data_IF_749536725512
#
_entry.id   IF_749536725512
#
_cell.length_a   1.000
_cell.length_b   1.000
_cell.length_c   1.000
_cell.angle_alpha   90.00
_cell.angle_beta   90.00
_cell.angle_gamma   90.00
#
_symmetry.space_group_name_H-M   'P 1'
#
loop_
_entity.id
_entity.type
_entity.pdbx_description
1 polymer ?
#
# COMPACT_ATOMS: atom_id res chain seq x y z
N UNK A 1 6.92 -35.32 -22.41
CA UNK A 1 5.96 -34.64 -22.16
C UNK A 1 6.16 -33.26 -22.16
N UNK A 2 5.27 -32.47 -23.63
CA UNK A 2 5.73 -31.61 -23.43
C UNK A 2 4.94 -30.29 -22.91
N UNK A 3 5.00 -28.85 -22.69
CA UNK A 3 4.36 -28.46 -22.40
C UNK A 3 2.96 -28.02 -22.92
N UNK A 4 3.04 -28.45 -24.26
CA UNK A 4 2.16 -27.79 -24.91
C UNK A 4 0.68 -29.41 -24.85
N UNK A 5 1.22 -30.47 -24.19
CA UNK A 5 0.48 -31.93 -23.98
C UNK A 5 -0.55 -31.57 -22.40
N UNK A 6 0.37 -30.48 -21.62
CA UNK A 6 -0.56 -30.02 -20.43
C UNK A 6 -1.36 -29.08 -20.69
N UNK A 7 -1.08 -28.14 -21.63
CA UNK A 7 -2.08 -26.63 -22.15
C UNK A 7 -2.70 -27.33 -22.19
N UNK A 8 -3.03 -28.35 -23.21
CA UNK A 8 -4.06 -28.76 -23.98
C UNK A 8 -4.91 -29.72 -23.46
N UNK A 9 -4.62 -30.31 -22.50
CA UNK A 9 -5.12 -30.51 -21.56
C UNK A 9 -6.50 -29.79 -20.21
N UNK A 10 -5.41 -28.98 -20.00
CA UNK A 10 -6.41 -27.51 -19.04
C UNK A 10 -7.07 -26.92 -19.90
N UNK A 11 -7.25 -26.95 -21.46
CA UNK A 11 -7.71 -26.41 -22.43
C UNK A 11 -9.31 -27.27 -22.33
N UNK A 12 -9.38 -28.19 -22.45
CA UNK A 12 -10.39 -28.87 -22.14
C UNK A 12 -11.51 -29.30 -21.51
N UNK A 13 -11.22 -28.86 -20.10
CA UNK A 13 -12.06 -28.88 -18.99
C UNK A 13 -12.72 -28.14 -18.77
N UNK A 14 -12.43 -26.46 -19.46
CA UNK A 14 -13.61 -25.38 -19.81
C UNK A 14 -14.55 -25.63 -20.66
N UNK A 15 -15.22 -26.58 -21.57
CA UNK A 15 -15.72 -26.88 -22.41
C UNK A 15 -17.15 -28.00 -21.62
N UNK A 16 -17.09 -27.72 -20.06
CA UNK A 16 -18.54 -28.42 -20.01
C UNK A 16 -19.26 -27.44 -19.31
N UNK A 17 -20.23 -27.20 -20.17
CA UNK A 17 -22.01 -27.11 -20.07
C UNK A 17 -22.14 -26.14 -19.79
N UNK A 18 -22.65 -24.93 -20.49
CA UNK A 18 -23.43 -23.28 -20.61
C UNK A 18 -24.76 -24.53 -20.61
N UNK A 19 -25.68 -24.13 -19.55
CA UNK A 19 -27.09 -24.58 -19.42
C UNK A 19 -27.73 -23.10 -19.01
N UNK A 20 -28.63 -22.67 -19.75
CA UNK A 20 -29.23 -21.48 -19.64
C UNK A 20 -30.09 -21.67 -18.32
N UNK A 21 -29.60 -21.33 -16.65
CA UNK A 21 -30.46 -21.54 -15.86
C UNK A 21 -31.09 -20.21 -15.11
N UNK A 22 -32.63 -19.84 -15.31
CA UNK A 22 -33.23 -18.93 -14.61
C UNK A 22 -33.39 -18.85 -13.37
N UNK A 23 -32.98 -17.28 -13.08
CA UNK A 23 -32.93 -16.47 -11.88
C UNK A 23 -33.37 -17.03 -10.87
N UNK A 24 -32.68 -16.28 -9.87
CA UNK A 24 -32.33 -16.07 -8.15
C UNK A 24 -31.72 -16.76 -7.59
N UNK A 25 -29.83 -16.76 -7.19
CA UNK A 25 -29.47 -16.36 -6.40
C UNK A 25 -28.06 -16.26 -6.55
N UNK A 26 -27.33 -14.74 -6.08
CA UNK A 26 -26.25 -14.43 -6.00
C UNK A 26 -25.84 -14.95 -4.52
N UNK A 27 -25.01 -16.32 -4.94
CA UNK A 27 -23.95 -16.65 -3.74
C UNK A 27 -22.41 -16.06 -4.55
N UNK A 28 -22.02 -14.89 -3.45
CA UNK A 28 -21.11 -14.08 -4.07
C UNK A 28 -20.09 -15.67 -3.41
N UNK A 29 -19.13 -16.03 -4.08
CA UNK A 29 -18.22 -16.68 -3.98
C UNK A 29 -17.05 -16.43 -3.48
N UNK A 30 -16.62 -15.79 -2.60
CA UNK A 30 -15.53 -15.09 -1.71
C UNK A 30 -14.22 -15.80 -2.43
N UNK A 31 -13.62 -15.27 -3.33
CA UNK A 31 -12.25 -15.68 -3.58
C UNK A 31 -11.07 -15.66 -2.44
N UNK A 32 -10.63 -16.86 -2.09
CA UNK A 32 -9.03 -16.71 -1.26
C UNK A 32 -7.90 -15.99 -1.01
N UNK A 33 -8.29 -14.71 -2.18
CA UNK A 33 -7.03 -14.09 -2.76
C UNK A 33 -6.72 -12.87 -1.56
N UNK A 34 -7.83 -12.64 -0.86
CA UNK A 34 -7.31 -11.94 0.58
C UNK A 34 -6.52 -12.35 1.66
N UNK A 35 -6.42 -13.50 1.74
CA UNK A 35 -5.12 -14.08 2.53
C UNK A 35 -3.62 -14.55 2.10
N UNK A 36 -3.26 -14.18 0.76
CA UNK A 36 -2.30 -13.98 -0.15
C UNK A 36 -1.29 -12.96 -0.34
N UNK A 37 -1.93 -11.96 -0.13
CA UNK A 37 -1.46 -10.68 -0.08
C UNK A 37 -0.55 -9.79 1.31
N UNK A 38 -0.39 -10.71 2.14
CA UNK A 38 1.09 -10.41 3.14
C UNK A 38 1.68 -11.31 3.02
N UNK A 39 3.27 -10.99 2.65
CA UNK A 39 3.83 -12.06 2.55
C UNK A 39 4.63 -12.75 3.43
N UNK A 40 3.88 -13.38 4.61
CA UNK A 40 4.57 -14.22 6.19
C UNK A 40 5.91 -14.75 5.65
N UNK A 41 6.12 -15.26 4.57
CA UNK A 41 7.23 -15.44 4.00
C UNK A 41 8.36 -15.10 3.58
N UNK A 42 8.82 -13.48 3.22
CA UNK A 42 9.73 -12.31 3.46
C UNK A 42 9.73 -12.32 4.90
N UNK A 43 9.44 -13.17 5.93
CA UNK A 43 9.57 -12.58 7.55
C UNK A 43 10.07 -14.15 8.22
N UNK A 44 10.16 -14.49 7.67
CA UNK A 44 11.18 -16.32 8.12
C UNK A 44 12.06 -16.50 8.06
N UNK A 45 12.70 -15.51 6.95
CA UNK A 45 14.75 -16.45 7.03
C UNK A 45 15.71 -15.65 7.32
N UNK A 46 15.23 -14.32 8.37
CA UNK A 46 16.58 -13.62 8.81
C UNK A 46 16.83 -14.79 10.14
N UNK A 47 16.33 -15.69 10.44
CA UNK A 47 16.54 -16.44 11.54
C UNK A 47 17.92 -17.44 11.55
N UNK A 48 18.92 -17.53 10.02
CA UNK A 48 19.67 -18.67 10.26
C UNK A 48 20.62 -18.63 9.62
N UNK A 49 21.26 -17.18 10.11
CA UNK A 49 23.05 -16.66 9.62
C UNK A 49 23.46 -16.67 10.79
N UNK A 50 23.42 -17.82 11.62
CA UNK A 50 24.98 -17.91 12.64
C UNK A 50 26.36 -18.05 11.83
N UNK A 51 26.54 -16.70 11.48
CA UNK A 51 27.61 -16.40 11.45
C UNK A 51 28.78 -16.51 12.76
N UNK A 52 29.62 -17.44 12.68
CA UNK A 52 30.71 -17.38 13.64
C UNK A 52 32.03 -16.20 13.41
N UNK A 53 31.71 -15.35 14.51
CA UNK A 53 32.08 -14.32 15.03
C UNK A 53 33.96 -14.66 14.68
N UNK A 54 34.30 -15.72 15.65
CA UNK A 54 35.15 -16.19 15.81
C UNK A 54 36.58 -15.72 14.58
N UNK A 55 35.80 -16.44 13.29
CA UNK A 55 37.16 -16.38 12.32
C UNK A 55 37.27 -14.45 11.54
N UNK A 56 36.60 -13.74 11.80
CA UNK A 56 36.64 -12.14 11.87
C UNK A 56 37.63 -11.69 13.05
N UNK A 57 38.30 -11.97 13.30
CA UNK A 57 38.90 -11.72 14.82
C UNK A 57 40.62 -12.22 14.51
N UNK A 58 40.81 -12.44 13.59
CA UNK A 58 42.37 -12.91 13.24
C UNK A 58 42.37 -12.05 12.14
N UNK A 59 42.14 -10.56 11.88
CA UNK A 59 42.62 -9.93 10.38
C UNK A 59 44.06 -9.55 10.92
N UNK A 60 45.24 -9.63 10.93
CA UNK A 60 46.17 -8.96 11.11
C UNK A 60 46.56 -7.28 10.94
N UNK A 61 46.65 -6.65 12.10
CA UNK A 61 47.80 -5.11 12.16
C UNK A 61 47.80 -4.48 10.87
N UNK A 62 46.77 -4.13 10.11
CA UNK A 62 46.95 -3.46 9.52
C UNK A 62 47.36 -1.77 9.81
N UNK A 63 48.63 -1.60 9.20
CA UNK A 63 49.36 -0.01 9.59
C UNK A 63 47.79 1.02 9.28
N UNK A 64 48.40 1.91 10.43
CA UNK A 64 47.19 3.38 10.78
C UNK A 64 46.45 3.95 9.30
N UNK A 65 45.68 4.07 8.87
CA UNK A 65 44.97 4.43 7.67
C UNK A 65 45.19 5.99 7.93
N UNK A 66 45.72 6.71 6.99
CA UNK A 66 45.62 7.87 6.96
C UNK A 66 44.28 8.69 7.02
N UNK A 67 43.57 9.58 7.64
CA UNK A 67 42.11 9.88 8.18
C UNK A 67 42.03 10.78 6.85
N UNK A 68 42.31 10.35 5.25
CA UNK A 68 42.09 11.44 4.24
C UNK A 68 41.32 10.47 3.55
N UNK A 69 40.58 9.76 3.68
CA UNK A 69 39.63 8.85 2.60
C UNK A 69 38.54 9.68 2.47
N UNK A 70 38.12 9.91 1.84
CA UNK A 70 37.60 11.39 0.72
C UNK A 70 36.04 10.05 1.19
N UNK A 71 35.10 10.72 1.37
CA UNK A 71 33.50 10.35 1.43
C UNK A 71 33.30 9.64 -0.06
N UNK A 72 33.82 8.25 -0.17
CA UNK A 72 33.48 7.56 -1.77
C UNK A 72 32.03 7.53 -1.90
N UNK A 73 31.32 7.94 -2.57
CA UNK A 73 29.70 8.10 -3.13
C UNK A 73 29.43 6.16 -2.74
N UNK A 74 28.83 5.73 -2.09
CA UNK A 74 28.09 4.38 -2.32
C UNK A 74 26.87 4.07 -3.01
N UNK A 75 26.74 3.48 -4.14
CA UNK A 75 25.80 3.13 -4.47
C UNK A 75 25.50 1.26 -4.55
N UNK A 76 24.11 1.21 -4.70
CA UNK A 76 23.56 -0.26 -4.79
C UNK A 76 24.11 -0.91 -5.92
N UNK A 77 24.57 -1.57 -5.45
CA UNK A 77 25.03 -3.03 -7.02
C UNK A 77 23.61 -2.96 -8.04
N UNK A 78 23.99 -2.82 -8.69
CA UNK A 78 22.48 -3.55 -10.44
C UNK A 78 23.13 -4.43 -10.73
N UNK A 79 22.37 -5.95 -10.42
CA UNK A 79 22.73 -7.38 -10.74
C UNK A 79 22.28 -7.48 -11.86
N UNK A 80 22.54 -8.50 -12.53
CA UNK A 80 21.50 -9.43 -13.46
C UNK A 80 20.40 -9.77 -13.04
N UNK A 81 20.47 -10.23 -11.89
CA UNK A 81 18.96 -10.79 -11.10
C UNK A 81 18.32 -9.48 -11.23
N UNK A 82 18.75 -8.45 -10.53
CA UNK A 82 17.32 -7.14 -10.02
C UNK A 82 16.76 -6.84 -11.27
N UNK A 83 17.70 -6.49 -12.59
CA UNK A 83 17.45 -6.58 -13.91
C UNK A 83 16.58 -7.24 -14.29
N UNK A 84 16.89 -8.58 -14.08
CA UNK A 84 15.21 -9.51 -14.85
C UNK A 84 14.06 -9.57 -13.52
N UNK A 85 14.33 -9.31 -12.12
CA UNK A 85 13.50 -8.80 -11.52
C UNK A 85 12.56 -7.74 -12.55
N UNK A 86 13.23 -6.28 -12.45
CA UNK A 86 12.70 -5.53 -12.91
C UNK A 86 12.10 -5.21 -14.18
N UNK A 87 12.71 -6.44 -15.03
CA UNK A 87 12.61 -6.72 -16.59
C UNK A 87 11.08 -7.78 -16.79
N UNK A 88 11.24 -8.74 -16.30
CA UNK A 88 10.13 -9.13 -15.83
C UNK A 88 8.70 -8.80 -15.56
N UNK A 89 8.87 -7.38 -14.08
CA UNK A 89 7.98 -6.96 -14.20
C UNK A 89 7.31 -5.73 -14.89
N UNK A 90 8.36 -5.29 -15.73
CA UNK A 90 7.97 -4.28 -16.70
C UNK A 90 7.08 -5.42 -18.34
N UNK A 91 7.69 -5.98 -18.53
CA UNK A 91 7.37 -7.45 -19.38
C UNK A 91 6.25 -7.95 -19.30
N UNK A 92 6.08 -8.40 -18.51
CA UNK A 92 4.71 -9.00 -17.78
C UNK A 92 3.76 -7.84 -17.95
N UNK A 93 3.54 -6.83 -17.14
CA UNK A 93 2.53 -5.92 -16.94
C UNK A 93 2.38 -5.42 -18.36
N UNK A 94 2.85 -5.21 -19.45
CA UNK A 94 3.03 -4.20 -20.46
C UNK A 94 2.43 -5.55 -21.53
N UNK A 95 3.12 -6.75 -21.24
CA UNK A 95 2.23 -7.49 -22.09
C UNK A 95 1.02 -7.72 -21.83
N UNK A 96 0.52 -7.94 -20.30
CA UNK A 96 -0.80 -7.79 -19.99
C UNK A 96 -2.15 -6.65 -20.11
N UNK A 97 -1.08 -5.43 -20.08
CA UNK A 97 -2.05 -4.22 -20.50
C UNK A 97 -2.32 -4.74 -21.95
N UNK A 98 -1.27 -4.67 -23.05
CA UNK A 98 -1.42 -5.01 -24.13
C UNK A 98 -2.71 -5.89 -24.51
N UNK A 99 -2.62 -7.44 -24.07
CA UNK A 99 -3.44 -8.09 -24.23
C UNK A 99 -5.42 -8.05 -23.58
N UNK A 100 -5.06 -7.35 -22.58
CA UNK A 100 -6.48 -6.66 -22.27
C UNK A 100 -6.93 -5.73 -23.12
N UNK A 101 -5.66 -4.65 -23.74
CA UNK A 101 -6.73 -3.64 -24.62
C UNK A 101 -7.18 -4.26 -25.65
N UNK A 102 -6.28 -4.92 -26.39
CA UNK A 102 -7.06 -6.06 -27.46
C UNK A 102 -8.12 -6.75 -27.14
N UNK A 103 -8.87 -6.64 -25.97
CA UNK A 103 -9.82 -7.95 -25.48
C UNK A 103 -9.23 -9.43 -25.03
N UNK A 104 -8.74 -9.49 -25.45
CA UNK A 104 -7.63 -10.47 -25.06
C UNK A 104 -7.74 -11.45 -23.49
N UNK A 105 -9.23 -11.21 -23.15
CA UNK A 105 -9.40 -11.16 -21.42
C UNK A 105 -8.97 -12.97 -20.98
N UNK A 106 -8.83 -13.50 -21.71
CA UNK A 106 -8.04 -15.23 -21.51
C UNK A 106 -6.88 -15.31 -21.41
N UNK A 107 -6.14 -14.61 -22.31
CA UNK A 107 -4.44 -14.37 -22.30
C UNK A 107 -4.14 -13.59 -21.26
N UNK A 108 -4.68 -12.24 -20.91
CA UNK A 108 -4.78 -11.33 -19.99
C UNK A 108 -4.48 -12.50 -18.66
N UNK A 109 -5.50 -12.81 -18.27
CA UNK A 109 -5.38 -13.60 -16.79
C UNK A 109 -4.27 -15.17 -17.28
N UNK A 110 -4.45 -15.71 -17.96
CA UNK A 110 -3.12 -16.28 -17.82
C UNK A 110 -1.75 -16.09 -17.75
N UNK A 111 -1.63 -14.50 -18.14
CA UNK A 111 -0.29 -14.27 -17.95
C UNK A 111 -0.19 -13.61 -16.56
N UNK A 112 -1.55 -13.51 -16.19
CA UNK A 112 -1.40 -13.19 -14.31
C UNK A 112 -1.13 -13.97 -13.43
N UNK A 113 -1.61 -15.28 -13.79
CA UNK A 113 -1.70 -16.78 -13.00
C UNK A 113 -0.13 -17.09 -13.41
N UNK A 114 0.70 -17.35 -14.62
CA UNK A 114 1.76 -17.52 -14.82
C UNK A 114 2.88 -16.82 -14.46
N UNK A 115 2.45 -15.24 -14.23
CA UNK A 115 4.11 -14.11 -13.55
C UNK A 115 3.48 -14.37 -11.99
N UNK A 116 2.17 -14.65 -11.78
CA UNK A 116 1.94 -14.19 -9.93
C UNK A 116 2.69 -15.52 -9.33
N UNK A 117 2.22 -16.84 -10.14
CA UNK A 117 2.61 -18.31 -9.79
C UNK A 117 4.13 -18.63 -9.74
N UNK A 118 4.25 -19.03 -10.86
CA UNK A 118 5.66 -19.37 -11.46
C UNK A 118 6.86 -18.38 -11.65
N UNK A 119 6.64 -16.93 -12.39
CA UNK A 119 7.60 -16.48 -12.14
C UNK A 119 8.29 -15.77 -10.81
N UNK A 120 7.04 -15.77 -9.83
CA UNK A 120 7.01 -15.20 -8.54
C UNK A 120 7.95 -16.30 -7.79
N UNK A 121 7.35 -17.43 -7.59
CA UNK A 121 7.97 -18.44 -7.03
C UNK A 121 9.90 -18.64 -7.51
N UNK A 122 10.15 -18.74 -9.25
CA UNK A 122 11.16 -18.34 -8.88
C UNK A 122 12.39 -17.34 -8.71
N UNK A 123 11.89 -16.34 -8.88
CA UNK A 123 12.08 -15.42 -8.58
C UNK A 123 12.82 -15.05 -7.09
N UNK A 124 11.46 -15.48 -6.49
CA UNK A 124 11.69 -15.77 -4.74
C UNK A 124 12.44 -16.19 -4.04
N UNK A 125 12.81 -17.66 -5.03
CA UNK A 125 13.93 -18.64 -4.58
C UNK A 125 15.34 -18.12 -4.75
N UNK A 126 15.35 -17.63 -6.01
CA UNK A 126 16.44 -16.69 -6.64
C UNK A 126 16.76 -15.55 -5.51
N UNK A 127 15.93 -14.62 -5.06
CA UNK A 127 15.95 -13.37 -4.33
C UNK A 127 17.16 -13.99 -3.06
N UNK A 128 16.60 -15.53 -2.09
CA UNK A 128 17.78 -15.80 -1.25
C UNK A 128 19.01 -16.31 -1.27
N UNK A 129 19.26 -16.24 -2.59
CA UNK A 129 21.07 -16.31 -2.96
C UNK A 129 21.46 -15.01 -3.12
N UNK A 130 20.45 -13.63 -3.60
CA UNK A 130 21.12 -12.78 -3.13
C UNK A 130 21.31 -12.02 -1.92
N UNK A 131 20.60 -12.25 -0.85
CA UNK A 131 20.35 -11.84 0.62
C UNK A 131 21.19 -12.93 1.14
N UNK A 132 21.91 -14.01 0.64
CA UNK A 132 22.45 -15.01 1.56
C UNK A 132 23.96 -14.47 1.61
N UNK A 133 24.80 -14.17 2.55
CA UNK A 133 26.30 -14.26 2.84
C UNK A 133 27.22 -15.08 2.65
N UNK A 134 26.46 -16.73 2.45
CA UNK A 134 26.62 -17.23 1.70
C UNK A 134 27.58 -17.34 -0.10
N UNK A 135 28.07 -17.88 -0.60
CA UNK A 135 28.84 -17.35 -1.83
C UNK A 135 27.77 -18.21 -2.73
N UNK A 136 26.93 -17.52 -3.97
CA UNK A 136 26.03 -18.08 -4.79
C UNK A 136 26.47 -19.82 -5.39
N UNK A 137 25.81 -20.86 -5.53
CA UNK A 137 26.09 -21.35 -6.04
C UNK A 137 27.30 -21.14 -7.76
N UNK A 138 28.29 -21.72 -8.17
CA UNK A 138 29.08 -21.20 -9.07
C UNK A 138 28.49 -20.58 -9.93
N UNK A 139 27.69 -21.52 -10.46
CA UNK A 139 27.07 -21.55 -12.09
C UNK A 139 26.10 -20.02 -12.16
N UNK A 140 25.53 -19.81 -10.73
CA UNK A 140 24.58 -18.88 -10.96
C UNK A 140 25.04 -17.70 -10.10
N UNK A 141 26.71 -17.44 -9.91
CA UNK A 141 27.52 -16.49 -9.45
C UNK A 141 27.61 -15.25 -10.20
N UNK A 142 27.97 -15.52 -11.43
CA UNK A 142 27.75 -14.27 -12.34
C UNK A 142 26.29 -13.45 -12.24
N UNK A 143 25.15 -13.80 -11.75
CA UNK A 143 23.92 -13.35 -11.39
C UNK A 143 24.08 -12.35 -10.58
N UNK A 144 24.45 -12.24 -9.28
CA UNK A 144 24.67 -11.65 -8.36
C UNK A 144 26.04 -11.15 -8.46
N UNK A 145 26.87 -11.71 -8.59
CA UNK A 145 28.20 -10.30 -8.78
C UNK A 145 28.68 -9.71 -9.77
N UNK A 146 28.06 -9.87 -10.54
CA UNK A 146 28.23 -8.62 -12.16
C UNK A 146 27.64 -7.63 -11.59
N UNK A 147 27.91 -6.04 -11.55
CA UNK A 147 27.42 -4.79 -11.46
C UNK A 147 26.90 -4.67 -12.77
N UNK A 148 25.97 -4.84 -13.49
CA UNK A 148 25.18 -3.97 -14.66
C UNK A 148 26.04 -2.59 -15.06
N UNK A 149 25.95 -1.55 -13.94
CA UNK A 149 26.25 -0.01 -14.07
C UNK A 149 27.62 -0.30 -14.65
N UNK A 150 28.76 -1.24 -14.63
CA UNK A 150 29.90 -1.42 -15.28
C UNK A 150 29.79 -1.31 -16.66
N UNK A 151 28.91 -2.36 -16.99
CA UNK A 151 28.65 -1.93 -18.84
C UNK A 151 28.09 -1.08 -18.92
N UNK A 152 27.54 -0.18 -18.70
CA UNK A 152 26.42 1.07 -18.73
C UNK A 152 27.55 1.97 -19.07
N UNK A 153 28.53 2.49 -17.84
CA UNK A 153 29.14 2.89 -18.15
C UNK A 153 30.29 2.65 -19.07
N UNK A 154 30.69 1.87 -19.44
CA UNK A 154 32.06 1.25 -20.90
C UNK A 154 31.12 1.14 -21.85
N UNK A 155 29.99 1.64 -22.21
CA UNK A 155 29.07 1.83 -23.13
C UNK A 155 29.11 3.83 -23.10
N UNK A 156 28.71 4.14 -22.30
CA UNK A 156 29.06 5.76 -21.82
C UNK A 156 30.58 6.38 -22.08
N UNK A 157 31.35 5.31 -22.08
CA UNK A 157 33.02 5.78 -22.22
C UNK A 157 33.09 5.73 -23.64
N UNK A 158 32.30 4.69 -24.72
CA UNK A 158 32.71 5.17 -25.92
C UNK A 158 31.81 6.56 -26.37
N UNK A 159 31.31 7.18 -25.51
CA UNK A 159 30.69 8.19 -25.48
C UNK A 159 31.22 9.80 -25.27
N UNK A 160 32.43 9.13 -24.89
CA UNK A 160 33.10 10.06 -24.02
C UNK A 160 32.69 10.86 -23.04
N UNK A 161 31.96 9.91 -22.31
CA UNK A 161 31.33 10.46 -20.67
C UNK A 161 31.96 9.61 -19.50
N UNK A 162 33.00 10.54 -19.20
CA UNK A 162 33.89 9.91 -17.95
C UNK A 162 32.47 9.35 -16.71
N UNK A 163 33.56 8.39 -16.36
CA UNK A 163 32.44 7.58 -15.28
C UNK A 163 32.87 7.82 -13.45
N UNK A 164 31.58 8.45 -12.85
CA UNK A 164 32.04 8.66 -11.87
C UNK A 164 32.93 7.88 -11.01
N UNK A 165 33.42 8.54 -9.70
CA UNK A 165 34.06 7.49 -8.79
C UNK A 165 32.95 6.96 -7.45
N UNK A 166 32.21 5.82 -7.86
CA UNK A 166 31.18 5.54 -6.76
C UNK A 166 31.83 3.73 -6.63
N UNK A 167 31.45 3.36 -5.23
CA UNK A 167 31.79 2.08 -4.75
C UNK A 167 30.50 1.34 -4.78
N UNK A 168 30.21 0.14 -5.22
CA UNK A 168 29.24 -0.44 -5.74
C UNK A 168 29.99 -2.08 -4.03
N UNK A 169 30.76 -1.88 -3.94
CA UNK A 169 31.30 -2.92 -2.86
C UNK A 169 30.58 -2.99 -1.39
N UNK A 170 29.52 -3.75 -0.85
CA UNK A 170 29.31 -3.66 0.12
C UNK A 170 31.03 -3.40 1.60
N UNK A 171 30.48 -2.14 2.13
CA UNK A 171 31.43 -1.58 3.02
C UNK A 171 30.93 -2.87 4.15
N UNK A 172 31.20 -3.71 4.69
CA UNK A 172 30.94 -4.24 6.08
C UNK A 172 30.90 -3.24 6.78
N UNK A 173 29.97 -3.13 7.68
CA UNK A 173 29.70 -1.91 8.37
C UNK A 173 29.93 -2.23 10.11
N UNK A 174 31.29 -2.64 10.65
CA UNK A 174 30.98 -3.13 11.89
C UNK A 174 30.20 -3.21 13.00
N UNK A 175 30.08 -1.39 13.18
CA UNK A 175 29.17 -1.56 13.75
C UNK A 175 27.81 -1.45 14.06
N UNK A 176 27.08 -1.39 12.60
CA UNK A 176 25.69 -1.95 12.61
C UNK A 176 25.22 -3.30 12.92
N UNK A 177 26.11 -4.41 13.05
CA UNK A 177 26.07 -5.51 13.28
C UNK A 177 25.71 -5.97 14.87
N UNK A 178 26.92 -4.90 15.18
CA UNK A 178 27.61 -5.04 16.86
C UNK A 178 26.26 -4.35 17.24
N UNK A 179 25.21 -3.51 17.04
CA UNK A 179 24.40 -3.03 17.60
C UNK A 179 23.27 -3.55 17.29
N UNK A 180 22.89 -4.28 16.02
CA UNK A 180 21.80 -5.49 16.17
C UNK A 180 22.14 -6.45 16.93
N UNK A 181 23.06 -7.30 17.10
CA UNK A 181 23.17 -8.20 18.01
C UNK A 181 23.14 -8.29 19.50
N UNK A 182 23.21 -6.58 20.16
CA UNK A 182 22.64 -6.09 21.41
C UNK A 182 21.03 -6.01 21.48
N UNK A 183 20.45 -6.14 20.95
CA UNK A 183 19.07 -6.04 20.81
C UNK A 183 18.15 -7.33 20.50
N UNK A 184 18.89 -8.52 20.33
CA UNK A 184 18.59 -10.05 19.90
C UNK A 184 17.41 -10.75 21.17
N UNK A 185 17.13 -9.85 22.10
CA UNK A 185 15.58 -9.88 22.56
C UNK A 185 14.54 -9.75 22.15
N UNK A 186 14.37 -8.97 21.53
CA UNK A 186 13.21 -8.53 20.79
C UNK A 186 13.43 -9.28 18.93
N UNK A 187 12.02 -9.94 19.37
CA UNK A 187 11.94 -10.76 17.81
C UNK A 187 10.78 -10.49 16.79
N UNK A 188 10.88 -8.69 16.95
CA UNK A 188 10.59 -7.20 15.94
C UNK A 188 10.98 -7.12 15.23
N UNK A 189 10.36 -7.85 13.71
CA UNK A 189 11.23 -7.29 12.58
C UNK A 189 10.62 -5.42 12.54
N UNK A 190 11.81 -4.89 12.39
CA UNK A 190 11.76 -3.21 12.31
C UNK A 190 10.78 -2.92 11.18
N UNK A 191 9.93 -1.96 11.69
CA UNK A 191 8.70 -0.97 11.07
C UNK A 191 9.33 0.03 10.45
N UNK A 192 10.19 0.27 9.20
CA UNK A 192 10.76 0.88 8.44
C UNK A 192 9.66 2.02 8.16
N UNK A 193 10.21 3.29 7.83
CA UNK A 193 9.34 4.20 7.03
C UNK A 193 8.98 3.72 5.44
N UNK A 194 9.64 3.06 4.79
CA UNK A 194 10.16 2.52 3.19
C UNK A 194 9.25 1.30 3.30
N UNK A 195 8.74 0.89 4.58
CA UNK A 195 7.78 -0.52 4.68
C UNK A 195 6.08 -0.20 5.01
N UNK A 196 6.37 1.12 5.86
CA UNK A 196 4.94 1.40 5.39
C UNK A 196 4.32 1.89 4.26
N UNK A 197 5.38 2.75 3.81
CA UNK A 197 5.04 3.56 2.42
C UNK A 197 4.54 2.13 0.79
N UNK A 198 5.72 1.01 1.07
CA UNK A 198 5.10 -0.18 0.44
C UNK A 198 3.86 -1.13 0.81
N UNK A 199 3.57 -1.25 2.15
CA UNK A 199 2.34 -1.58 2.40
C UNK A 199 1.10 -0.40 2.15
N UNK A 200 1.22 1.06 2.32
CA UNK A 200 0.22 1.89 2.25
C UNK A 200 -0.19 1.99 0.46
N UNK A 201 0.73 1.80 -0.47
CA UNK A 201 0.92 1.92 -2.08
C UNK A 201 0.42 0.82 -1.98
N UNK A 202 0.33 -0.40 -1.59
CA UNK A 202 0.07 -1.68 -2.43
C UNK A 202 -1.68 -1.87 -2.00
N UNK A 203 -1.86 -1.09 -0.52
CA UNK A 203 -3.41 -0.85 0.06
C UNK A 203 -4.02 -0.17 -1.07
N UNK A 204 -3.45 0.93 -0.92
CA UNK A 204 -4.17 1.79 -2.63
C UNK A 204 -4.31 1.56 -3.35
N UNK A 205 -3.44 0.45 -4.17
CA UNK A 205 -3.95 0.31 -5.46
C UNK A 205 -4.70 -0.78 -5.36
N UNK A 206 -4.59 -2.11 -4.28
CA UNK A 206 -5.87 -2.75 -4.16
C UNK A 206 -7.40 -2.24 -4.20
N UNK A 207 -7.06 -1.40 -3.59
CA UNK A 207 -8.41 -0.64 -3.25
C UNK A 207 -9.14 0.07 -4.20
N UNK A 208 -8.37 0.99 -4.99
CA UNK A 208 -8.29 1.66 -6.51
C UNK A 208 -8.66 0.61 -7.72
N UNK A 209 -8.32 -0.18 -7.66
CA UNK A 209 -8.56 -1.18 -8.72
C UNK A 209 -9.71 -1.97 -8.23
N UNK A 210 -10.00 -2.62 -6.92
CA UNK A 210 -11.45 -2.89 -7.02
C UNK A 210 -12.40 -2.10 -6.97
N UNK A 211 -12.44 -0.49 -6.05
CA UNK A 211 -13.43 0.44 -6.70
C UNK A 211 -13.91 0.48 -8.46
N UNK A 212 -12.75 0.33 -9.13
CA UNK A 212 -12.94 0.82 -10.73
C UNK A 212 -13.87 -0.61 -11.28
N UNK A 213 -13.36 -2.02 -10.50
CA UNK A 213 -13.76 -2.78 -11.08
C UNK A 213 -15.61 -3.11 -10.66
N UNK A 214 -15.84 -2.70 -9.53
CA UNK A 214 -16.99 -2.40 -9.35
C UNK A 214 -17.89 -1.26 -9.58
N UNK A 215 -17.27 -0.68 -10.30
CA UNK A 215 -18.12 0.17 -10.95
C UNK A 215 -18.12 -0.06 -12.53
N UNK A 216 -18.01 -1.28 -13.02
CA UNK A 216 -17.41 -1.90 -14.63
C UNK A 216 -16.75 -1.13 -15.35
N UNK A 217 -15.67 -0.17 -14.47
CA UNK A 217 -14.59 0.64 -15.33
C UNK A 217 -13.41 -0.53 -15.27
N UNK A 218 -13.58 -1.64 -16.20
CA UNK A 218 -11.96 -2.71 -16.49
C UNK A 218 -11.24 -2.42 -17.09
N UNK A 219 -11.53 -1.46 -18.18
CA UNK A 219 -10.35 -0.42 -18.93
C UNK A 219 -9.23 0.12 -17.60
N UNK A 220 -10.05 0.80 -16.49
CA UNK A 220 -9.64 1.84 -16.07
C UNK A 220 -8.46 0.59 -14.74
N UNK A 221 -9.52 -0.15 -14.34
CA UNK A 221 -8.91 -1.19 -13.83
C UNK A 221 -7.45 -1.99 -14.19
N UNK A 222 -7.58 -2.25 -15.22
CA UNK A 222 -6.22 -2.61 -16.10
C UNK A 222 -5.09 -1.47 -16.42
N UNK A 223 -5.30 -0.14 -16.23
CA UNK A 223 -5.04 0.93 -16.07
C UNK A 223 -3.71 1.48 -15.15
N UNK A 224 -4.76 1.09 -13.80
CA UNK A 224 -4.05 1.37 -12.59
C UNK A 224 -3.04 0.04 -12.30
N UNK A 225 -3.48 -1.30 -12.82
CA UNK A 225 -2.65 -2.44 -12.49
C UNK A 225 -1.71 -2.15 -13.28
N UNK A 226 -1.31 -1.85 -14.98
CA UNK A 226 -0.49 -1.54 -15.26
C UNK A 226 0.73 -0.17 -14.84
N UNK A 227 -0.14 0.99 -14.39
CA UNK A 227 0.67 2.21 -14.09
C UNK A 227 1.10 1.75 -12.66
N UNK A 228 0.47 1.54 -11.89
CA UNK A 228 0.82 1.27 -10.54
C UNK A 228 1.51 -0.11 -10.17
N UNK A 229 1.26 -1.01 -10.72
CA UNK A 229 1.61 -2.16 -10.94
C UNK A 229 2.98 -2.55 -11.43
N UNK A 230 3.71 -1.74 -12.44
CA UNK A 230 5.02 -1.58 -13.64
C UNK A 230 5.84 -0.39 -12.80
N UNK A 231 5.35 0.77 -13.19
CA UNK A 231 5.85 1.82 -12.78
C UNK A 231 6.57 2.18 -11.41
N UNK A 232 4.84 1.88 -10.25
CA UNK A 232 4.97 2.23 -8.99
C UNK A 232 5.82 1.14 -8.40
N UNK A 233 5.93 -0.01 -8.58
CA UNK A 233 6.76 -1.19 -8.03
C UNK A 233 8.01 -0.91 -8.09
N UNK A 234 8.41 -0.54 -9.49
CA UNK A 234 10.03 -0.36 -10.21
C UNK A 234 10.74 0.73 -9.21
N UNK A 235 9.59 2.07 -9.24
CA UNK A 235 10.13 2.91 -8.16
C UNK A 235 10.28 2.11 -7.18
N UNK A 236 9.58 1.87 -6.62
CA UNK A 236 9.66 0.90 -4.82
C UNK A 236 11.14 -0.02 -4.48
N UNK A 237 11.11 -0.36 -5.83
CA UNK A 237 11.95 -2.02 -5.82
C UNK A 237 13.34 -0.46 -5.50
N UNK A 238 13.69 -0.40 -6.49
CA UNK A 238 14.70 0.79 -7.10
C UNK A 238 14.90 1.99 -5.42
N UNK A 239 14.12 2.22 -4.86
CA UNK A 239 14.45 2.66 -3.34
C UNK A 239 14.73 1.60 -2.73
N UNK A 240 13.85 0.39 -2.28
CA UNK A 240 14.63 -0.32 -2.18
C UNK A 240 15.69 -1.28 -1.43
N UNK A 241 16.33 -0.62 -2.80
CA UNK A 241 17.64 -1.04 -2.90
C UNK A 241 18.25 -0.25 -1.84
N UNK A 242 17.84 0.74 -1.47
CA UNK A 242 19.18 1.87 -0.88
C UNK A 242 18.42 1.51 0.84
N UNK A 243 17.90 0.28 1.10
CA UNK A 243 17.91 0.00 2.18
C UNK A 243 18.59 -0.63 3.46
N UNK A 244 19.54 -1.20 2.08
CA UNK A 244 21.40 -1.71 2.50
C UNK A 244 22.16 -0.44 2.65
N UNK A 245 21.83 0.45 2.48
CA UNK A 245 23.18 2.23 2.04
C UNK A 245 23.94 2.38 3.59
N UNK A 246 25.21 1.93 3.22
CA UNK A 246 26.11 2.07 4.64
C UNK A 246 26.22 3.98 4.36
N UNK A 247 25.98 4.50 3.61
CA UNK A 247 26.56 6.15 3.77
C UNK A 247 25.25 6.80 4.44
N UNK A 248 24.84 6.00 5.51
CA UNK A 248 23.71 6.69 5.97
C UNK A 248 22.37 8.16 4.97
N UNK A 249 22.69 8.50 3.67
CA UNK A 249 21.68 8.75 3.02
C UNK A 249 20.39 8.29 3.16
N UNK A 250 19.51 9.31 3.51
CA UNK A 250 18.07 8.60 4.04
C UNK A 250 18.36 7.70 5.43
N UNK A 251 19.22 7.87 6.40
CA UNK A 251 18.69 7.54 7.63
C UNK A 251 17.66 7.47 7.68
N UNK A 252 16.90 8.51 7.71
CA UNK A 252 15.32 8.96 8.68
C UNK A 252 14.19 7.83 7.78
N UNK A 253 14.26 7.43 6.47
CA UNK A 253 13.59 6.59 5.72
C UNK A 253 13.59 4.98 6.34
N UNK A 254 14.74 4.55 5.97
CA UNK A 254 15.62 3.48 6.49
C UNK A 254 15.60 2.64 8.01
N UNK A 255 15.85 3.44 8.98
CA UNK A 255 16.72 2.74 10.19
C UNK A 255 15.41 3.21 11.30
N UNK A 256 15.36 4.56 11.38
CA UNK A 256 14.16 4.53 13.07
C UNK A 256 13.14 3.57 12.83
N UNK A 257 13.52 2.65 13.51
CA UNK A 257 12.07 1.58 14.10
C UNK A 257 11.03 2.61 14.55
N UNK A 258 9.66 2.60 13.91
CA UNK A 258 8.78 3.47 13.90
C UNK A 258 7.94 2.61 14.84
N UNK A 259 8.03 1.31 15.08
CA UNK A 259 7.18 0.36 15.56
C UNK A 259 6.68 0.93 16.42
N UNK A 260 6.71 1.70 17.48
CA UNK A 260 6.13 2.44 18.79
C UNK A 260 5.07 3.74 18.30
N UNK A 261 5.72 4.44 17.26
CA UNK A 261 4.66 5.81 16.45
C UNK A 261 3.64 5.06 15.66
N UNK A 262 4.33 4.03 14.78
CA UNK A 262 3.12 3.27 13.59
C UNK A 262 2.20 2.91 14.33
N UNK A 263 2.09 1.71 15.45
CA UNK A 263 0.99 1.53 16.14
C UNK A 263 -0.19 2.52 16.24
N UNK A 264 0.61 3.72 16.43
CA UNK A 264 -0.43 4.53 16.73
C UNK A 264 -1.12 5.10 15.44
N UNK A 265 -0.33 5.43 14.51
CA UNK A 265 -0.43 5.91 13.14
C UNK A 265 -1.33 5.15 11.80
N UNK A 266 -0.99 3.24 12.49
CA UNK A 266 -1.71 2.33 11.84
C UNK A 266 -3.11 2.19 12.72
N UNK A 267 -3.35 2.13 14.03
CA UNK A 267 -4.78 2.35 14.43
C UNK A 267 -5.65 3.50 14.10
N UNK A 268 -4.53 4.31 13.59
CA UNK A 268 -5.43 5.88 12.99
C UNK A 268 -5.79 5.77 11.87
N UNK A 269 -4.86 5.27 10.76
CA UNK A 269 -5.11 4.88 9.31
C UNK A 269 -6.30 3.92 9.70
N UNK A 270 -6.09 2.49 10.26
CA UNK A 270 -7.34 1.83 10.41
C UNK A 270 -8.70 2.20 10.51
N UNK A 271 -8.64 2.77 11.65
CA UNK A 271 -9.51 3.54 12.26
C UNK A 271 -10.51 4.61 11.24
N UNK A 272 -9.23 5.40 10.43
CA UNK A 272 -10.34 5.89 9.22
C UNK A 272 -11.11 5.18 8.20
N UNK A 273 -10.22 4.13 7.86
CA UNK A 273 -10.52 3.11 6.47
C UNK A 273 -12.07 2.39 6.85
N UNK A 274 -11.97 2.13 8.36
CA UNK A 274 -12.93 1.53 8.50
C UNK A 274 -14.52 2.45 9.05
N UNK A 275 -13.90 3.86 8.94
CA UNK A 275 -15.04 4.44 9.25
C UNK A 275 -15.99 4.66 8.17
N UNK A 276 -14.65 5.14 6.91
CA UNK A 276 -15.22 5.18 5.02
C UNK A 276 -15.59 4.06 4.95
N UNK A 277 -15.15 2.68 5.08
CA UNK A 277 -16.25 1.97 4.57
C UNK A 277 -17.42 1.35 5.13
N UNK A 278 -17.79 2.08 6.04
CA UNK A 278 -18.58 2.38 7.02
C UNK A 278 -20.20 3.50 6.41
N UNK A 279 -19.17 4.16 6.37
CA UNK A 279 -20.19 5.40 5.62
C UNK A 279 -20.21 5.17 4.31
N UNK A 280 -19.12 4.23 3.39
CA UNK A 280 -19.69 3.85 2.06
C UNK A 280 -20.83 3.19 2.25
N UNK A 281 -20.88 2.09 3.02
CA UNK A 281 -22.20 0.84 3.05
C UNK A 281 -23.66 1.54 3.53
N UNK A 282 -23.20 2.83 4.86
CA UNK A 282 -24.75 3.23 4.64
C UNK A 282 -24.97 4.11 3.93
N UNK A 283 -23.92 4.72 2.70
CA UNK A 283 -24.55 5.25 1.93
C UNK A 283 -25.30 4.32 0.23
N UNK A 284 -24.50 2.94 0.56
CA UNK A 284 -25.17 1.98 -0.51
C UNK A 284 -26.49 1.82 0.09
N UNK A 285 -26.53 1.11 1.48
CA UNK A 285 -28.33 0.40 1.89
C UNK A 285 -29.41 1.56 1.78
N UNK A 286 -28.84 2.95 1.89
CA UNK A 286 -29.27 4.41 1.63
C UNK A 286 -30.33 4.29 0.18
N UNK A 287 -29.30 4.03 -0.64
CA UNK A 287 -29.54 3.90 -2.50
C UNK A 287 -30.36 2.42 -2.62
N UNK A 288 -30.23 1.50 -2.19
CA UNK A 288 -31.16 0.45 -2.45
C UNK A 288 -32.50 0.78 -1.55
N UNK A 289 -32.63 1.04 -0.84
CA UNK A 289 -33.50 1.78 0.21
C UNK A 289 -34.57 2.41 -1.06
N UNK A 290 -34.26 3.71 -1.29
CA UNK A 290 -34.65 4.72 -2.31
C UNK A 290 -35.00 3.83 -3.66
N UNK A 291 -34.23 3.03 -3.87
CA UNK A 291 -34.54 2.25 -5.50
C UNK A 291 -35.85 1.50 -5.29
N UNK A 292 -35.47 0.50 -4.10
CA UNK A 292 -36.93 -0.63 -3.52
C UNK A 292 -38.38 0.26 -3.11
N UNK A 293 -38.52 1.43 -2.72
CA UNK A 293 -39.39 2.38 -2.46
C UNK A 293 -39.86 2.99 -3.74
N UNK A 294 -38.66 3.04 -5.26
CA UNK A 294 -39.34 3.22 -6.38
C UNK A 294 -40.09 2.23 -7.16
N UNK A 295 -39.73 1.43 -6.81
CA UNK A 295 -40.01 0.13 -7.95
C UNK A 295 -41.79 -0.60 -7.23
N UNK A 296 -41.78 -0.20 -6.12
CA UNK A 296 -43.42 -0.67 -5.02
C UNK A 296 -43.91 0.55 -5.97
N UNK A 297 -44.14 1.50 -5.98
CA UNK A 297 -44.53 2.79 -6.13
C UNK A 297 -44.81 2.66 -7.56
N UNK A 298 -44.03 2.50 -8.70
CA UNK A 298 -44.30 2.19 -9.89
C UNK A 298 -45.22 1.24 -10.13
N UNK A 299 -45.56 0.37 -9.23
CA UNK A 299 -45.96 -1.20 -9.54
C UNK A 299 -47.74 -0.58 -9.21
N UNK A 300 -48.47 0.75 -8.30
CA UNK A 300 -49.45 1.32 -8.09
C UNK A 300 -50.25 1.61 -9.15
N UNK A 301 -50.08 2.49 -9.61
CA UNK A 301 -50.75 3.51 -10.15
C UNK A 301 -50.64 3.21 -11.70
N UNK A 302 -51.81 2.70 -12.29
CA UNK A 302 -51.51 2.78 -13.41
C UNK A 302 -52.05 3.88 -14.81
N UNK A 303 -52.66 5.05 -13.92
CA UNK A 303 -53.11 5.96 -14.89
C UNK A 303 -51.75 7.48 -14.54
N UNK A 304 -52.12 7.55 -16.08
CA UNK A 304 -51.88 8.33 -16.94
C UNK A 304 -50.52 9.54 -16.62
N UNK A 305 -49.74 9.73 -16.01
CA UNK A 305 -48.64 10.25 -16.01
C UNK A 305 -47.83 9.97 -16.97
N UNK A 306 -47.43 10.90 -18.05
CA UNK A 306 -46.66 10.49 -18.77
C UNK A 306 -45.22 10.12 -18.71
N UNK A 307 -45.14 8.58 -18.90
CA UNK A 307 -44.16 8.02 -18.64
C UNK A 307 -42.87 8.44 -19.07
N UNK A 308 -42.26 9.41 -19.93
CA UNK A 308 -41.37 10.25 -20.49
C UNK A 308 -40.77 11.35 -19.10
N UNK A 309 -41.73 12.02 -18.80
CA UNK A 309 -41.55 13.01 -17.18
C UNK A 309 -40.84 12.11 -16.32
N UNK A 310 -41.54 11.27 -15.76
CA UNK A 310 -41.03 10.05 -14.80
C UNK A 310 -39.61 9.54 -15.12
N UNK A 311 -39.42 9.02 -16.37
CA UNK A 311 -38.18 8.26 -16.67
C UNK A 311 -36.79 9.53 -16.63
N UNK A 312 -37.57 10.76 -17.39
CA UNK A 312 -35.81 11.88 -17.46
C UNK A 312 -35.95 12.04 -15.24
N UNK A 313 -36.90 12.17 -14.02
CA UNK A 313 -36.57 12.76 -13.05
C UNK A 313 -36.22 11.53 -12.60
N UNK A 314 -36.10 10.08 -12.89
CA UNK A 314 -35.42 9.07 -12.30
C UNK A 314 -33.83 9.06 -12.51
N UNK A 315 -34.18 9.07 -14.18
CA UNK A 315 -32.74 9.27 -14.94
C UNK A 315 -31.81 10.55 -14.18
N UNK A 316 -32.03 11.59 -13.40
CA UNK A 316 -31.54 12.60 -13.60
C UNK A 316 -31.26 12.46 -12.12
N UNK A 317 -32.16 11.86 -10.94
CA UNK A 317 -31.87 11.37 -9.48
C UNK A 317 -30.76 10.27 -9.64
N UNK A 318 -30.41 9.57 -10.30
CA UNK A 318 -29.78 8.38 -10.80
C UNK A 318 -28.00 9.13 -10.81
N UNK A 319 -28.32 9.85 -11.87
CA UNK A 319 -26.94 10.63 -12.11
C UNK A 319 -26.11 11.88 -11.05
N UNK A 320 -27.70 12.09 -10.08
CA UNK A 320 -27.21 13.48 -9.09
C UNK A 320 -26.52 12.35 -7.84
N UNK A 321 -27.05 10.89 -7.61
CA UNK A 321 -26.30 10.11 -7.01
C UNK A 321 -25.39 9.64 -6.93
N UNK A 322 -25.14 9.25 -8.60
CA UNK A 322 -23.48 9.09 -9.02
C UNK A 322 -22.77 10.46 -8.48
N UNK A 323 -23.54 11.45 -9.08
CA UNK A 323 -22.27 12.56 -9.05
C UNK A 323 -21.60 12.69 -7.44
N UNK A 324 -22.92 13.07 -6.51
CA UNK A 324 -22.95 13.29 -5.21
C UNK A 324 -21.54 12.11 -4.26
N UNK A 325 -21.96 10.26 -4.75
CA UNK A 325 -21.35 9.16 -4.51
C UNK A 325 -19.53 9.48 -4.87
N UNK A 326 -19.32 9.84 -6.11
CA UNK A 326 -18.25 10.36 -6.73
C UNK A 326 -17.53 11.75 -6.24
N UNK A 327 -18.02 12.81 -5.64
CA UNK A 327 -17.78 13.77 -5.21
C UNK A 327 -17.37 13.36 -3.63
N UNK A 328 -18.18 12.14 -3.15
CA UNK A 328 -18.29 11.84 -1.47
C UNK A 328 -16.26 11.63 -1.63
N UNK A 329 -16.36 10.01 -2.39
CA UNK A 329 -14.98 9.26 -2.42
C UNK A 329 -14.36 10.38 -3.13
N UNK A 330 -13.98 11.69 -3.63
CA UNK A 330 -13.19 11.90 -3.54
C UNK A 330 -12.89 13.12 -2.57
N UNK A 331 -13.48 13.35 -2.40
CA UNK A 331 -13.26 14.56 -0.61
C UNK A 331 -12.54 13.28 0.05
N UNK A 332 -13.05 12.44 0.15
CA UNK A 332 -12.34 11.42 1.46
C UNK A 332 -10.70 11.17 1.33
N UNK A 333 -10.64 11.04 -0.30
CA UNK A 333 -9.38 10.64 -0.65
C UNK A 333 -8.46 11.92 -0.28
N UNK A 334 -9.04 13.38 -0.87
CA UNK A 334 -8.54 14.40 -0.44
C UNK A 334 -8.12 14.41 0.79
N UNK A 335 -9.15 14.31 2.15
CA UNK A 335 -8.96 14.50 3.17
C UNK A 335 -7.98 13.49 3.61
N UNK A 336 -8.08 12.20 3.62
CA UNK A 336 -7.25 11.16 3.45
C UNK A 336 -5.64 11.80 3.56
N UNK A 337 -5.43 11.74 2.32
CA UNK A 337 -4.01 12.32 1.58
C UNK A 337 -3.59 13.43 2.58
N UNK A 338 -4.52 14.14 2.26
CA UNK A 338 -4.15 15.65 3.32
C UNK A 338 -3.65 14.71 4.74
N UNK A 339 -4.45 14.17 5.59
CA UNK A 339 -3.84 13.59 7.11
C UNK A 339 -2.91 12.89 6.12
N UNK A 340 -2.57 11.93 6.11
CA UNK A 340 -1.39 11.45 5.99
C UNK A 340 -0.16 12.46 5.01
N UNK A 341 -0.47 13.51 4.28
CA UNK A 341 0.88 14.49 4.37
C UNK A 341 0.96 15.48 5.42
N UNK A 342 0.20 15.20 6.65
CA UNK A 342 0.53 16.65 7.20
C UNK A 342 0.86 15.60 8.82
N UNK A 343 0.55 14.19 9.22
CA UNK A 343 0.96 13.26 9.59
C UNK A 343 2.76 12.91 9.86
N UNK A 344 3.04 12.77 7.78
CA UNK A 344 4.48 12.33 7.36
C UNK A 344 5.38 13.76 8.16
N UNK A 345 4.84 14.74 7.04
CA UNK A 345 5.35 16.01 7.59
C UNK A 345 5.38 16.45 9.20
N UNK A 346 4.74 15.94 10.61
CA UNK A 346 4.46 16.13 11.49
C UNK A 346 6.34 15.39 11.78
N UNK A 347 6.12 14.03 11.65
CA UNK A 347 7.09 13.12 11.81
C UNK A 347 8.50 13.57 11.65
N UNK A 348 8.47 13.99 9.83
CA UNK A 348 9.80 14.93 9.27
C UNK A 348 10.29 16.44 10.51
N UNK A 349 9.27 16.87 10.54
CA UNK A 349 9.29 18.02 11.70
C UNK A 349 9.98 17.73 13.13
N UNK A 350 9.44 16.65 13.70
CA UNK A 350 9.50 16.20 15.04
C UNK A 350 11.15 15.65 14.90
N UNK A 351 11.65 14.87 14.06
CA UNK A 351 12.89 14.02 13.63
C UNK A 351 13.84 15.09 13.20
N UNK A 352 13.48 16.13 12.59
CA UNK A 352 14.63 17.25 12.69
C UNK A 352 14.92 18.09 13.43
N UNK A 353 14.11 18.76 14.28
CA UNK A 353 14.02 19.41 15.49
C UNK A 353 15.19 18.75 16.49
N UNK A 354 14.66 17.58 16.77
CA UNK A 354 16.29 16.75 17.77
C UNK A 354 17.32 16.41 17.01
N UNK A 355 17.49 16.90 15.80
CA UNK A 355 19.16 17.27 15.79
C UNK A 355 19.44 18.94 15.16
N UNK A 356 18.62 19.65 15.26
CA UNK A 356 19.05 20.82 15.07
C UNK A 356 19.35 21.73 16.45
N UNK A 357 18.62 20.96 17.39
CA UNK A 357 18.68 21.16 19.02
C UNK A 357 20.50 20.60 19.43
N UNK A 358 20.82 19.38 18.91
CA UNK A 358 21.95 19.29 19.51
C UNK A 358 22.95 20.11 18.89
N UNK A 359 22.69 20.42 17.41
CA UNK A 359 23.73 21.03 16.50
C UNK A 359 23.75 22.52 17.44
N UNK A 360 22.62 23.63 17.64
CA UNK A 360 22.40 24.45 18.35
C UNK A 360 23.35 24.39 19.93
N UNK A 361 22.79 23.33 20.21
CA UNK A 361 23.97 23.44 21.81
C UNK A 361 25.16 22.85 21.80
N UNK A 362 25.72 22.34 20.57
CA UNK A 362 27.40 22.25 20.07
C UNK A 362 28.04 23.39 20.06
N UNK A 363 26.76 24.49 19.21
CA UNK A 363 27.46 25.66 18.10
C UNK A 363 27.45 26.31 19.60
N UNK A 364 26.21 26.98 20.46
CA UNK A 364 26.42 27.03 21.62
C UNK A 364 27.80 27.24 22.63
N UNK A 365 28.69 26.58 22.53
CA UNK A 365 29.51 25.69 23.30
C UNK A 365 29.09 25.79 24.79
N UNK A 366 28.47 24.94 25.19
CA UNK A 366 27.76 24.74 26.16
C UNK A 366 28.14 23.06 26.00
N UNK A 367 29.57 22.88 27.02
CA UNK A 367 29.88 22.08 27.51
C UNK A 367 29.04 21.33 28.39
N UNK A 368 28.59 19.80 28.33
CA UNK A 368 27.71 18.60 28.40
C UNK A 368 27.90 19.30 29.86
N UNK A 369 27.31 19.63 30.80
CA UNK A 369 27.45 19.76 32.54
C UNK A 369 27.08 18.56 32.86
N UNK A 370 27.97 17.73 33.27
CA UNK A 370 28.03 16.26 34.56
C UNK A 370 26.25 15.61 33.79
N UNK A 371 27.06 14.81 33.06
CA UNK A 371 25.43 13.43 32.87
C UNK A 371 24.99 12.77 33.97
N UNK A 372 24.14 13.39 34.65
CA UNK A 372 23.43 12.69 35.76
C UNK A 372 22.49 13.65 36.10
N UNK A 373 21.12 12.96 35.65
CA UNK A 373 19.74 13.76 35.44
C UNK A 373 19.05 14.27 34.45
N UNK A 374 19.56 13.60 33.54
CA UNK A 374 18.53 14.28 31.58
C UNK A 374 17.46 13.54 31.22
N UNK A 375 16.97 12.92 32.15
CA UNK A 375 15.97 11.77 31.85
C UNK A 375 14.81 11.94 32.35
N UNK A 376 14.38 13.26 32.37
CA UNK A 376 13.10 13.63 32.78
C UNK A 376 12.37 15.13 32.18
N UNK A 377 13.44 15.76 30.94
CA UNK A 377 12.74 17.04 30.16
C UNK A 377 12.35 16.68 28.88
N UNK A 378 11.00 15.94 29.19
CA UNK A 378 9.90 15.83 28.24
C UNK A 378 9.61 17.34 27.90
N UNK A 379 9.70 17.41 26.13
CA UNK A 379 9.45 18.52 26.11
C UNK A 379 7.84 18.83 25.76
N UNK A 380 7.29 20.48 26.04
CA UNK A 380 5.89 20.53 26.34
C UNK A 380 5.34 20.45 24.80
N UNK A 381 5.52 20.56 23.96
CA UNK A 381 5.63 20.06 21.94
C UNK A 381 5.16 18.69 22.21
N UNK A 382 5.92 17.87 23.15
CA UNK A 382 5.79 16.38 22.83
C UNK A 382 4.44 15.95 24.02
N UNK A 383 4.44 16.58 24.83
CA UNK A 383 3.41 16.66 25.67
C UNK A 383 2.28 16.69 25.34
N UNK A 384 1.86 18.04 24.59
CA UNK A 384 0.86 18.46 24.04
C UNK A 384 0.40 17.98 22.50
N UNK A 385 1.66 17.16 21.88
CA UNK A 385 1.43 16.21 20.50
C UNK A 385 0.51 15.07 21.18
N UNK A 386 0.98 14.27 22.36
CA UNK A 386 0.34 13.31 23.21
C UNK A 386 -0.75 13.85 23.63
N UNK A 387 -1.21 14.72 24.21
CA UNK A 387 -2.90 15.24 24.47
C UNK A 387 -3.61 15.79 23.96
N UNK A 388 -3.16 16.14 22.65
CA UNK A 388 -3.80 16.55 21.26
C UNK A 388 -4.89 15.31 20.24
N UNK A 389 -3.54 14.17 20.29
CA UNK A 389 -3.73 13.17 19.85
C UNK A 389 -4.55 12.39 20.96
N UNK A 390 -4.19 12.30 22.15
CA UNK A 390 -4.44 11.09 23.28
C UNK A 390 -6.05 11.94 23.87
N UNK A 391 -6.47 13.00 23.48
CA UNK A 391 -7.78 13.52 24.10
C UNK A 391 -9.18 12.87 23.68
N UNK A 392 -9.86 12.78 24.37
CA UNK A 392 -11.35 12.11 24.87
C UNK A 392 -11.79 12.70 23.93
N UNK A 393 -11.51 14.33 23.68
CA UNK A 393 -12.57 15.17 22.88
C UNK A 393 -12.77 14.94 21.53
N UNK A 394 -11.33 14.83 20.54
CA UNK A 394 -11.96 13.87 19.50
C UNK A 394 -12.63 12.76 19.30
N UNK A 395 -12.73 12.04 19.92
CA UNK A 395 -13.86 11.22 20.41
C UNK A 395 -15.04 11.67 20.81
N UNK A 396 -15.24 12.49 21.40
CA UNK A 396 -16.45 12.96 21.87
C UNK A 396 -17.14 13.57 21.07
N UNK A 397 -15.90 14.92 20.02
CA UNK A 397 -17.03 15.47 19.28
C UNK A 397 -17.38 14.27 17.93
N UNK A 398 -16.60 13.41 17.63
CA UNK A 398 -17.17 12.42 16.81
C UNK A 398 -17.90 11.73 17.57
N UNK A 399 -18.38 10.96 18.60
CA UNK A 399 -19.61 10.25 19.04
C UNK A 399 -20.78 11.14 19.20
N UNK A 400 -20.58 12.83 19.51
CA UNK A 400 -21.35 13.85 19.34
C UNK A 400 -22.02 14.00 17.80
N UNK A 401 -21.27 14.14 17.11
CA UNK A 401 -21.46 14.09 15.75
C UNK A 401 -22.25 12.92 15.16
N UNK A 402 -21.73 11.87 15.20
CA UNK A 402 -23.16 10.57 15.15
C UNK A 402 -24.38 10.54 15.61
N UNK A 403 -24.45 11.37 17.17
CA UNK A 403 -25.32 11.23 18.12
C UNK A 403 -26.48 12.20 17.19
N UNK A 404 -26.37 13.29 17.11
CA UNK A 404 -26.79 14.77 16.19
C UNK A 404 -26.70 13.78 14.82
N UNK A 405 -26.07 13.13 14.33
CA UNK A 405 -27.05 12.54 12.98
C UNK A 405 -28.04 11.66 13.10
N UNK A 406 -27.97 10.75 13.90
CA UNK A 406 -28.64 9.76 14.87
C UNK A 406 -29.93 10.29 14.86
N UNK A 407 -29.90 11.26 15.89
CA UNK A 407 -31.24 12.50 15.83
C UNK A 407 -32.10 12.85 15.00
N UNK A 408 -31.29 13.15 14.24
CA UNK A 408 -31.86 13.84 12.85
C UNK A 408 -32.34 13.08 11.23
N UNK A 409 -31.91 11.44 11.62
CA UNK A 409 -32.27 10.62 11.01
C UNK A 409 -33.75 9.51 11.41
N UNK A 410 -33.42 9.60 12.76
CA UNK A 410 -34.92 9.16 13.78
C UNK A 410 -35.97 10.42 13.26
N UNK A 411 -35.70 11.64 13.74
CA UNK A 411 -36.56 12.89 12.72
C UNK A 411 -37.42 12.67 12.13
N UNK A 412 -36.64 12.43 11.21
CA UNK A 412 -36.84 12.12 9.97
C UNK A 412 -37.84 10.92 9.34
N UNK A 413 -37.24 9.90 9.91
CA UNK A 413 -38.37 8.33 9.67
C UNK A 413 -39.48 9.42 10.17
N UNK A 414 -39.54 9.52 11.62
CA UNK A 414 -40.77 10.28 12.51
C UNK A 414 -41.38 10.60 11.36
N UNK A 415 -41.14 12.01 11.10
CA UNK A 415 -42.07 12.91 9.73
C UNK A 415 -42.76 12.09 8.78
N UNK A 416 -42.01 10.79 8.27
CA UNK A 416 -42.29 10.43 6.98
C UNK A 416 -43.23 9.82 7.49
N UNK A 417 -43.32 8.83 8.60
CA UNK A 417 -44.50 8.15 8.78
C UNK A 417 -45.71 8.63 9.36
N UNK A 418 -45.40 9.59 9.28
CA UNK A 418 -46.82 10.37 9.84
C UNK A 418 -47.37 11.12 9.42
N UNK A 419 -46.83 11.11 7.97
CA UNK A 419 -47.06 11.81 6.59
C UNK A 419 -47.51 10.69 6.07
N UNK A 420 -47.26 9.25 6.07
CA UNK A 420 -47.80 8.41 5.51
C UNK A 420 -49.23 7.99 6.10
N UNK A 421 -49.38 7.83 7.20
CA UNK A 421 -50.29 7.97 8.37
C UNK A 421 -51.51 8.95 7.97
N UNK A 422 -51.17 9.94 7.27
CA UNK A 422 -51.95 11.07 7.39
C UNK A 422 -52.51 10.44 6.05
N UNK A 423 -51.78 10.32 4.79
CA UNK A 423 -52.17 10.07 3.76
C UNK A 423 -53.17 8.79 4.09
N UNK A 424 -52.59 7.46 4.43
CA UNK A 424 -53.67 6.52 4.65
C UNK A 424 -55.06 7.02 5.40
N UNK A 425 -55.01 7.45 6.20
CA UNK A 425 -56.07 8.89 6.82
C UNK A 425 -57.27 9.22 6.00
N UNK A 426 -56.22 9.84 4.55
CA UNK A 426 -57.41 10.56 4.25
C UNK A 426 -58.05 9.41 3.02
N UNK A 427 -57.27 8.84 2.69
CA UNK A 427 -57.80 7.30 1.31
C UNK A 427 -58.81 7.29 1.87
N UNK A 428 -58.92 6.44 3.30
CA UNK A 428 -59.85 5.89 4.09
C UNK A 428 -61.18 6.67 4.30
N UNK A 429 -61.11 8.29 4.06
CA UNK A 429 -62.55 9.23 4.30
C UNK A 429 -62.78 9.44 3.33
N UNK A 430 -62.09 9.24 1.67
CA UNK A 430 -62.81 9.18 0.41
C UNK A 430 -63.30 8.06 0.02
N UNK A 431 -63.03 6.96 0.41
CA UNK A 431 -63.22 5.40 -0.15
C UNK A 431 -64.87 5.22 0.48
N UNK A 432 -65.77 5.66 1.44
CA UNK A 432 -66.67 5.38 1.71
C UNK A 432 -67.56 6.34 1.29
N UNK A 433 -67.93 6.19 -0.21
CA UNK A 433 -69.13 7.04 -0.47
C UNK A 433 -69.35 5.91 -2.19
#
# INVERSE_FOLDING_TARGET
MTLAAILQRLGSVQQCAFYPLHHNHLIFKYSPFLASVCPKAVFANALYARVDISELMQSPEESDPSPSSSLRRWHPKVTPYRLLVLGTTMGVGTTKAMAAQRGDEGASTTLEWVSGVVIFLILHTMSTYDESPKEPPPLLGWMFTVDCIDYVWRFLSFLHISRPSYSSAPQAVPHLIAQSEKDHTANAVPVTLYRLCVCFTTVSFGLTKAALVYFGFSTGANWVDWTLGVVGTSILFMLGMYENNTTGKWHAFFVPDHSTETQYGVSLIALTLMSLLWIATCFWMMYLMTTNQYSAFLSTDDNLISLSELTRLALLREKLFHACLVLLIVLVIVVSTFIGVVSIAAIMTSSGMSKWKLAADKLMGKRPAGSKKYTQLESPVRRLANRVVSSPLSFVIFQLGCAVFLAFWVVSIAANVEKENHLRLQTNTYGVS
#
